data_IF_363154109155
#
_entry.id   IF_363154109155
#
_cell.length_a   1.000
_cell.length_b   1.000
_cell.length_c   1.000
_cell.angle_alpha   90.00
_cell.angle_beta   90.00
_cell.angle_gamma   90.00
#
_symmetry.space_group_name_H-M   'P 1'
#
loop_
_entity.id
_entity.type
_entity.pdbx_description
1 polymer ?
#
# COMPACT_ATOMS: atom_id res chain seq x y z
N UNK A 1 -1.74 -12.45 20.20
CA UNK A 1 -1.32 -11.17 20.53
C UNK A 1 -1.98 -10.95 22.08
N UNK A 2 -3.08 -11.24 22.39
CA UNK A 2 -3.98 -11.57 23.80
C UNK A 2 -3.26 -11.45 25.09
N UNK A 3 -1.68 -11.61 25.12
CA UNK A 3 -1.31 -12.12 26.16
C UNK A 3 0.20 -11.27 26.24
N UNK A 4 0.35 -10.82 25.42
CA UNK A 4 1.92 -9.69 25.38
C UNK A 4 1.77 -8.34 25.13
N UNK A 5 2.38 -8.00 26.97
CA UNK A 5 2.89 -6.86 27.11
C UNK A 5 3.69 -5.62 26.11
N UNK A 6 3.82 -5.40 24.76
CA UNK A 6 4.27 -5.46 23.49
C UNK A 6 4.09 -4.17 23.34
N UNK A 7 5.05 -3.20 22.92
CA UNK A 7 4.89 -2.12 22.41
C UNK A 7 4.80 -2.35 20.96
N UNK A 8 3.93 -1.35 20.34
CA UNK A 8 3.46 -1.06 18.82
C UNK A 8 5.01 -0.69 18.38
N UNK A 9 5.52 -0.55 16.96
CA UNK A 9 6.62 0.13 16.73
C UNK A 9 5.58 0.85 15.27
N UNK A 10 5.45 1.30 14.68
CA UNK A 10 4.83 2.23 13.59
C UNK A 10 5.75 3.00 12.49
N UNK A 11 5.61 2.57 11.58
CA UNK A 11 6.73 3.19 10.52
C UNK A 11 5.82 4.90 9.92
N UNK A 12 6.42 5.61 10.29
CA UNK A 12 5.43 7.12 9.76
C UNK A 12 5.66 7.46 8.25
N UNK A 13 6.04 6.38 7.58
CA UNK A 13 6.38 6.38 5.82
C UNK A 13 6.49 5.16 5.68
N UNK A 14 6.00 4.89 4.56
CA UNK A 14 6.18 3.43 3.43
C UNK A 14 7.45 3.71 3.09
N UNK A 15 8.19 2.55 3.36
CA UNK A 15 9.60 2.35 3.11
C UNK A 15 9.61 2.33 1.69
N UNK A 16 8.54 1.72 0.62
CA UNK A 16 8.90 0.95 -0.59
C UNK A 16 8.45 2.47 -1.27
N UNK A 17 7.56 3.63 -0.95
CA UNK A 17 7.27 4.86 -2.06
C UNK A 17 8.76 6.08 -2.00
N UNK A 18 10.15 5.03 -1.47
CA UNK A 18 10.66 5.79 -1.39
C UNK A 18 10.93 6.99 -0.51
N UNK A 19 10.13 6.62 0.86
CA UNK A 19 10.45 7.14 2.31
C UNK A 19 9.42 8.48 2.03
N UNK A 20 7.76 8.26 0.95
CA UNK A 20 6.95 9.17 0.38
C UNK A 20 7.36 9.97 -0.59
N UNK A 21 8.41 10.06 -1.23
CA UNK A 21 8.58 10.30 -2.69
C UNK A 21 6.91 10.21 -3.66
N UNK A 22 6.59 8.59 -3.58
CA UNK A 22 4.90 8.59 -3.87
C UNK A 22 4.06 8.92 -2.42
N UNK A 23 3.05 9.83 -2.80
CA UNK A 23 2.22 9.69 -1.62
C UNK A 23 1.20 8.77 -1.19
N UNK A 24 1.52 8.57 0.33
CA UNK A 24 0.89 7.23 0.73
C UNK A 24 0.87 7.50 2.23
N UNK A 25 -0.72 7.63 2.52
CA UNK A 25 -1.28 7.78 3.85
C UNK A 25 -1.45 7.06 5.06
N UNK A 26 -0.66 6.98 6.05
CA UNK A 26 -0.53 5.30 6.86
C UNK A 26 -1.70 5.23 7.87
N UNK A 27 -2.64 6.10 7.53
CA UNK A 27 -4.08 6.20 8.86
C UNK A 27 -5.05 5.30 8.75
N UNK A 28 -4.83 4.59 7.62
CA UNK A 28 -6.11 3.66 7.31
C UNK A 28 -5.84 2.50 7.36
N UNK A 29 -4.47 2.08 7.32
CA UNK A 29 -3.65 1.16 7.83
C UNK A 29 -2.95 1.30 9.07
N UNK A 30 -3.08 2.27 9.74
CA UNK A 30 -3.27 2.23 11.65
C UNK A 30 -4.60 1.64 12.05
N UNK A 31 -5.19 2.22 11.76
CA UNK A 31 -6.81 2.06 12.08
C UNK A 31 -6.97 0.45 12.27
N UNK A 32 -7.02 -0.11 10.79
CA UNK A 32 -6.73 -1.48 10.91
C UNK A 32 -6.20 -2.31 11.71
N UNK A 33 -5.09 -2.20 12.25
CA UNK A 33 -4.33 -2.66 12.95
C UNK A 33 -4.76 -2.16 14.79
N UNK A 34 -5.29 -1.26 14.66
CA UNK A 34 -5.64 -1.18 16.14
C UNK A 34 -6.98 -1.38 16.51
N UNK A 35 -8.04 -1.59 15.15
CA UNK A 35 -9.17 -2.27 15.16
C UNK A 35 -9.43 -3.36 15.48
N UNK A 36 -8.18 -4.71 15.35
CA UNK A 36 -7.41 -5.56 15.14
C UNK A 36 -7.08 -6.22 16.69
N UNK A 37 -6.43 -4.96 17.44
CA UNK A 37 -6.03 -5.28 18.49
C UNK A 37 -6.75 -5.28 19.52
N UNK A 38 -6.73 -6.25 20.84
CA UNK A 38 -7.47 -6.01 21.97
C UNK A 38 -6.91 -4.51 22.71
N UNK A 39 -8.06 -3.58 23.30
CA UNK A 39 -7.36 -2.14 24.00
C UNK A 39 -6.47 -2.74 25.20
N UNK A 40 -7.01 -3.41 25.88
CA UNK A 40 -6.08 -3.93 27.25
C UNK A 40 -4.65 -4.20 26.77
N UNK A 41 -4.19 -4.67 25.52
CA UNK A 41 -2.90 -5.39 24.73
C UNK A 41 -1.85 -4.02 24.66
N UNK A 42 -2.17 -2.91 24.43
CA UNK A 42 -1.02 -1.97 23.89
C UNK A 42 -0.56 -1.13 25.10
N UNK A 43 0.50 -1.14 25.52
CA UNK A 43 1.42 -0.46 26.71
C UNK A 43 2.15 0.85 26.06
N UNK A 44 2.26 0.55 24.63
CA UNK A 44 2.79 1.81 24.25
C UNK A 44 2.76 1.71 22.92
N UNK A 45 2.59 2.88 22.13
CA UNK A 45 2.55 3.02 20.13
C UNK A 45 3.87 4.07 20.60
N UNK A 46 5.43 3.35 19.33
CA UNK A 46 6.34 4.59 19.24
C UNK A 46 6.15 4.30 17.47
N UNK A 47 7.00 5.55 16.93
CA UNK A 47 7.07 5.53 15.31
C UNK A 47 8.49 5.74 15.39
N UNK A 48 9.02 5.03 14.31
CA UNK A 48 10.29 5.50 13.40
C UNK A 48 10.20 6.05 12.21
N UNK A 49 10.77 7.23 11.90
CA UNK A 49 11.12 7.15 10.16
C UNK A 49 12.18 7.97 10.07
N UNK A 50 12.78 7.86 8.55
CA UNK A 50 14.01 8.46 8.10
C UNK A 50 13.57 9.87 7.98
N UNK A 51 13.84 11.09 8.14
CA UNK A 51 13.24 12.33 8.46
C UNK A 51 14.20 12.47 6.87
N UNK A 52 15.39 12.49 6.55
CA UNK A 52 15.98 12.99 5.15
C UNK A 52 16.45 14.24 5.82
N UNK A 53 16.69 15.31 5.13
CA UNK A 53 16.86 16.72 4.88
C UNK A 53 16.69 17.65 4.70
N UNK A 54 15.51 17.67 3.74
CA UNK A 54 14.28 18.04 3.76
C UNK A 54 13.67 19.15 4.29
N UNK A 55 13.12 20.54 3.78
CA UNK A 55 12.50 21.28 4.85
C UNK A 55 11.52 21.08 5.06
N UNK A 56 10.69 19.44 4.45
CA UNK A 56 9.32 18.90 4.32
C UNK A 56 9.66 17.64 4.98
N UNK A 57 8.75 17.37 5.45
CA UNK A 57 8.79 15.78 6.59
C UNK A 57 8.72 14.69 5.32
N UNK A 58 9.78 14.24 4.84
CA UNK A 58 10.01 13.43 3.56
C UNK A 58 10.22 13.99 2.28
N UNK A 59 10.54 15.84 2.64
CA UNK A 59 10.07 16.26 0.95
C UNK A 59 8.89 15.97 0.53
N UNK A 60 8.08 15.50 1.01
CA UNK A 60 6.80 15.74 0.50
C UNK A 60 5.72 16.37 1.36
N UNK A 61 5.28 17.40 1.27
CA UNK A 61 4.15 18.46 1.42
C UNK A 61 3.19 17.95 2.41
N UNK A 62 2.45 17.25 1.76
CA UNK A 62 1.58 16.21 2.49
C UNK A 62 1.54 14.96 3.12
N UNK A 63 3.05 14.70 3.38
CA UNK A 63 3.27 13.44 3.97
C UNK A 63 3.46 14.06 5.34
N UNK A 64 3.47 15.02 5.53
CA UNK A 64 3.53 15.86 6.96
C UNK A 64 1.97 15.33 7.99
N UNK A 65 0.94 15.18 7.05
CA UNK A 65 -0.25 14.09 7.18
C UNK A 65 -0.09 12.94 7.99
N UNK A 66 0.77 12.01 7.74
CA UNK A 66 0.95 10.76 8.82
C UNK A 66 1.09 11.29 10.06
N UNK A 67 2.31 12.15 10.29
CA UNK A 67 3.12 12.38 11.28
C UNK A 67 1.99 13.14 12.01
N UNK A 68 1.12 13.91 11.95
CA UNK A 68 0.36 14.58 12.85
C UNK A 68 -0.81 13.71 13.47
N UNK A 69 -1.27 12.32 12.36
CA UNK A 69 -2.48 11.66 12.36
C UNK A 69 -1.81 10.80 13.62
N UNK A 70 -0.58 10.26 13.22
CA UNK A 70 -0.05 9.81 14.35
C UNK A 70 0.12 10.11 15.77
N UNK A 71 0.42 11.18 15.80
CA UNK A 71 0.49 11.86 17.05
C UNK A 71 -1.17 12.21 17.49
N UNK A 72 -2.28 12.05 16.47
CA UNK A 72 -3.85 12.04 17.50
C UNK A 72 -3.94 10.39 18.11
N UNK A 73 -3.35 9.33 17.06
CA UNK A 73 -3.73 8.06 17.03
C UNK A 73 -3.19 7.40 18.47
N UNK A 74 -1.49 7.73 18.71
CA UNK A 74 -0.79 7.70 19.35
C UNK A 74 -1.53 7.83 21.17
N UNK A 75 -2.22 9.46 20.89
CA UNK A 75 -2.64 10.18 22.19
C UNK A 75 -4.15 9.31 22.48
N UNK A 76 -4.84 9.07 21.36
CA UNK A 76 -6.18 8.44 21.67
C UNK A 76 -5.93 7.68 20.66
N UNK A 77 -6.25 5.72 21.12
CA UNK A 77 -6.44 4.53 19.82
C UNK A 77 -7.74 4.68 18.85
N UNK A 78 -8.81 5.62 19.77
CA UNK A 78 -10.05 5.53 19.26
C UNK A 78 -10.10 6.74 17.93
N UNK A 79 -8.67 7.38 17.43
CA UNK A 79 -9.06 8.39 16.70
C UNK A 79 -9.50 8.40 15.41
N UNK A 80 -10.82 9.21 15.18
CA UNK A 80 -11.30 8.87 13.72
C UNK A 80 -10.27 9.10 12.72
N UNK A 81 -9.93 8.24 11.98
CA UNK A 81 -9.01 8.62 10.16
C UNK A 81 -9.41 9.75 9.69
N UNK A 82 -10.54 9.67 9.03
CA UNK A 82 -10.84 10.98 8.55
C UNK A 82 -11.29 11.98 8.57
N UNK A 83 -11.83 12.26 10.40
CA UNK A 83 -11.59 13.35 11.13
C UNK A 83 -10.21 14.19 10.87
N UNK A 84 -9.08 12.93 11.67
CA UNK A 84 -8.05 13.88 11.50
C UNK A 84 -7.43 14.07 10.43
N UNK A 85 -7.67 13.65 9.38
CA UNK A 85 -7.07 13.52 7.83
C UNK A 85 -7.73 15.73 7.79
N UNK A 86 -8.73 15.73 7.87
CA UNK A 86 -9.35 16.91 7.61
C UNK A 86 -8.88 17.65 8.68
N UNK A 87 -8.92 17.53 9.53
CA UNK A 87 -8.85 18.46 10.81
C UNK A 87 -7.01 18.95 10.53
N UNK A 88 -6.00 17.72 10.29
CA UNK A 88 -4.58 18.55 9.39
C UNK A 88 -5.12 19.41 8.37
N UNK A 89 -5.73 19.05 7.47
CA UNK A 89 -6.27 19.50 6.21
C UNK A 89 -6.47 21.39 6.35
N UNK A 90 -7.63 21.69 7.49
CA UNK A 90 -8.44 22.85 7.97
C UNK A 90 -6.68 23.26 8.73
N UNK A 91 -5.57 23.12 9.58
CA UNK A 91 -5.07 23.70 10.36
C UNK A 91 -3.64 24.05 9.31
N UNK A 92 -3.56 23.62 8.32
CA UNK A 92 -2.80 23.53 7.20
C UNK A 92 -2.57 24.40 5.90
N UNK A 93 -3.96 24.34 5.45
CA UNK A 93 -4.54 25.12 4.23
C UNK A 93 -5.67 25.41 4.74
N UNK A 94 -6.05 27.04 4.08
CA UNK A 94 -7.22 27.72 3.96
C UNK A 94 -8.00 27.52 2.61
N UNK A 95 -8.47 25.84 2.80
CA UNK A 95 -9.33 25.90 1.69
C UNK A 95 -10.95 25.70 2.07
N UNK A 96 -11.29 25.58 0.86
CA UNK A 96 -13.21 25.61 0.73
C UNK A 96 -13.54 24.18 1.31
N UNK A 97 -14.53 24.13 1.94
CA UNK A 97 -15.35 22.74 2.91
C UNK A 97 -14.69 21.92 1.03
N UNK A 98 -15.52 21.98 -0.34
CA UNK A 98 -15.41 21.43 -1.14
C UNK A 98 -13.80 20.81 -1.08
N UNK A 99 -13.08 21.76 -1.15
CA UNK A 99 -11.80 21.49 -1.35
C UNK A 99 -11.08 20.47 -0.65
N UNK A 100 -11.24 20.84 0.55
CA UNK A 100 -11.28 19.94 2.20
C UNK A 100 -11.60 18.65 1.51
N UNK A 101 -13.05 18.21 1.04
CA UNK A 101 -13.28 17.20 1.05
C UNK A 101 -12.60 16.60 -0.04
N UNK A 102 -12.21 17.49 -1.24
CA UNK A 102 -11.63 16.42 -2.84
C UNK A 102 -9.97 15.88 -1.98
N UNK A 103 -8.89 17.19 -1.09
CA UNK A 103 -7.68 16.55 -0.95
C UNK A 103 -8.43 15.26 0.38
N UNK A 104 -8.74 15.23 1.19
CA UNK A 104 -9.76 14.66 2.53
C UNK A 104 -9.64 12.87 1.84
N UNK A 105 -10.19 12.97 1.13
CA UNK A 105 -11.05 11.48 0.16
C UNK A 105 -9.74 11.00 -0.65
N UNK A 106 -8.65 12.12 -1.31
CA UNK A 106 -7.64 11.08 -2.11
C UNK A 106 -6.53 11.10 -0.92
N UNK A 107 -6.23 11.77 0.39
CA UNK A 107 -5.56 11.83 1.16
C UNK A 107 -5.77 10.24 1.42
N UNK A 108 -6.81 9.80 1.75
CA UNK A 108 -7.50 7.95 2.45
C UNK A 108 -6.99 7.42 1.52
N UNK A 109 -7.63 7.46 0.36
CA UNK A 109 -7.39 6.33 -1.04
C UNK A 109 -5.84 6.30 -0.82
N UNK A 110 -5.12 7.38 -1.17
CA UNK A 110 -3.84 7.11 -1.32
C UNK A 110 -3.26 5.63 -1.44
N UNK A 111 -3.28 5.31 -0.31
CA UNK A 111 -2.48 3.91 0.16
C UNK A 111 -3.13 2.48 -0.85
N UNK A 112 -4.32 2.64 -0.92
CA UNK A 112 -4.72 1.76 -1.90
C UNK A 112 -5.11 1.81 -3.11
N UNK A 113 -4.48 3.14 -3.73
CA UNK A 113 -4.51 3.33 -4.99
C UNK A 113 -2.75 2.82 -5.31
N UNK A 114 -1.94 3.47 -4.21
CA UNK A 114 -0.19 3.05 -4.56
C UNK A 114 -0.20 1.25 -4.41
N UNK A 115 -1.19 1.15 -3.28
CA UNK A 115 -1.10 -0.91 -3.02
C UNK A 115 -1.71 -1.30 -4.87
N UNK A 116 -2.82 -1.02 -5.68
CA UNK A 116 -3.27 -1.46 -6.77
C UNK A 116 -1.97 -1.23 -7.69
N UNK A 117 -1.12 0.03 -8.02
CA UNK A 117 -0.27 -0.14 -9.44
C UNK A 117 0.72 -0.70 -9.23
N UNK A 118 1.51 -1.00 -7.69
CA UNK A 118 2.81 -1.55 -7.13
C UNK A 118 2.52 -3.23 -7.07
N UNK A 119 1.81 -3.68 -5.99
CA UNK A 119 1.75 -4.71 -5.63
C UNK A 119 0.86 -5.46 -5.00
N UNK A 120 -0.12 -5.43 -5.40
CA UNK A 120 -1.59 -5.83 -5.09
C UNK A 120 -2.12 -7.13 -4.39
N UNK A 121 -2.84 -7.37 -3.85
CA UNK A 121 -3.00 -8.77 -2.99
C UNK A 121 -1.91 -9.39 -2.56
N UNK A 122 -1.46 -8.24 -1.71
CA UNK A 122 -0.45 -8.83 -0.63
C UNK A 122 0.75 -9.40 -1.53
N UNK A 123 1.39 -9.21 -2.68
CA UNK A 123 2.58 -9.57 -3.27
C UNK A 123 3.54 -8.76 -2.35
N UNK A 124 5.11 -9.72 -2.42
CA UNK A 124 5.47 -9.16 -1.99
C UNK A 124 6.86 -8.85 -2.63
N UNK A 125 7.90 -7.89 -1.93
CA UNK A 125 9.17 -7.57 -3.16
C UNK A 125 9.03 -7.47 -3.92
N UNK A 126 8.39 -6.40 -5.16
CA UNK A 126 8.52 -6.23 -6.66
C UNK A 126 9.51 -4.89 -6.64
N UNK A 127 9.95 -4.16 -5.64
CA UNK A 127 10.93 -3.05 -5.39
C UNK A 127 12.44 -2.89 -6.24
N UNK A 128 13.10 -2.26 -6.46
CA UNK A 128 14.92 -1.55 -7.07
C UNK A 128 15.08 -2.42 -5.34
N UNK A 129 15.88 -3.71 -5.03
CA UNK A 129 16.59 -3.39 -4.32
C UNK A 129 17.56 -2.57 -3.88
N UNK A 130 17.77 -2.04 -1.94
CA UNK A 130 18.68 -0.84 -1.85
C UNK A 130 18.16 0.20 -1.75
N UNK A 131 17.43 0.58 -2.55
CA UNK A 131 16.43 1.90 -2.43
C UNK A 131 15.20 1.51 -2.06
N UNK A 132 15.04 0.78 -2.39
CA UNK A 132 13.12 0.14 -1.94
C UNK A 132 12.02 0.99 -3.15
N UNK A 133 12.21 1.61 -4.16
CA UNK A 133 12.08 2.36 -5.19
C UNK A 133 12.02 2.17 -6.73
N UNK A 134 10.83 2.26 -7.23
CA UNK A 134 10.31 1.75 -8.23
C UNK A 134 10.18 -0.03 -8.59
N UNK A 135 10.08 0.13 -9.96
CA UNK A 135 9.68 -1.65 -10.25
C UNK A 135 10.89 -2.99 -10.28
N UNK A 136 10.92 -3.33 -9.85
CA UNK A 136 11.62 -4.59 -9.92
C UNK A 136 11.37 -5.99 -9.94
N UNK A 137 10.42 -6.47 -10.63
CA UNK A 137 10.32 -7.95 -10.53
C UNK A 137 10.88 -8.79 -9.91
N UNK A 138 12.29 -8.89 -10.47
CA UNK A 138 12.99 -9.89 -11.01
C UNK A 138 14.52 -9.56 -9.43
N UNK A 139 14.13 -8.03 -8.76
CA UNK A 139 15.52 -7.83 -8.12
C UNK A 139 15.01 -8.57 -6.78
N UNK A 140 16.21 -8.37 -5.90
CA UNK A 140 16.44 -9.14 -4.76
C UNK A 140 17.89 -8.54 -4.19
N UNK A 141 17.88 -8.18 -2.89
CA UNK A 141 18.60 -7.83 -2.08
C UNK A 141 20.18 -8.82 -1.69
N UNK A 142 19.50 -10.07 -1.29
CA UNK A 142 20.75 -11.08 -0.76
C UNK A 142 20.36 -12.59 -0.95
N UNK A 143 19.12 -12.60 -1.26
CA UNK A 143 19.20 -14.21 -2.19
C UNK A 143 17.47 -14.43 -2.42
N UNK A 144 17.11 -14.94 -3.68
CA UNK A 144 15.86 -15.56 -3.60
C UNK A 144 14.80 -16.33 -2.57
N UNK A 145 15.18 -15.76 -1.33
CA UNK A 145 13.90 -16.87 -0.53
C UNK A 145 13.50 -15.50 0.49
N UNK A 146 12.36 -16.10 1.36
CA UNK A 146 12.06 -14.95 2.14
C UNK A 146 10.72 -14.52 2.03
N UNK A 147 10.95 -12.86 1.66
CA UNK A 147 9.71 -11.81 1.23
C UNK A 147 9.28 -12.15 -0.02
N UNK A 148 10.10 -12.64 -0.86
CA UNK A 148 10.20 -12.30 -2.67
C UNK A 148 8.48 -13.25 -2.84
N UNK A 149 8.23 -12.52 -3.96
CA UNK A 149 7.00 -13.10 -4.16
C UNK A 149 7.03 -14.29 -4.79
N UNK A 150 7.80 -15.65 -5.13
CA UNK A 150 7.92 -16.57 -5.59
C UNK A 150 7.15 -16.76 -6.86
N UNK A 151 7.03 -16.06 -7.39
CA UNK A 151 6.91 -16.17 -9.20
C UNK A 151 7.54 -16.95 -10.28
N UNK A 152 6.64 -18.15 -10.96
CA UNK A 152 7.13 -18.63 -11.83
C UNK A 152 5.92 -18.93 -13.11
N UNK A 153 6.31 -19.68 -13.72
CA UNK A 153 4.69 -20.42 -14.92
C UNK A 153 3.68 -20.96 -14.38
N UNK A 154 3.92 -21.35 -12.97
CA UNK A 154 3.01 -21.91 -12.59
C UNK A 154 2.13 -21.36 -11.20
N UNK A 155 2.53 -20.21 -10.43
CA UNK A 155 1.89 -20.01 -9.41
C UNK A 155 2.91 -18.62 -9.00
N UNK A 156 2.33 -17.92 -8.26
CA UNK A 156 2.69 -16.96 -7.47
C UNK A 156 2.14 -16.42 -6.22
N UNK A 157 2.88 -16.15 -4.85
CA UNK A 157 2.55 -15.62 -3.52
C UNK A 157 3.69 -17.07 -2.98
N UNK A 158 3.37 -16.42 -1.39
CA UNK A 158 4.47 -17.43 -0.81
C UNK A 158 3.19 -18.35 0.28
N UNK A 159 3.38 -19.57 0.63
CA UNK A 159 2.50 -20.44 1.18
C UNK A 159 3.47 -20.22 2.50
N UNK A 160 2.85 -19.31 3.29
CA UNK A 160 3.02 -19.41 4.61
C UNK A 160 1.55 -19.95 5.38
N UNK A 161 1.35 -20.95 5.20
CA UNK A 161 -0.06 -21.51 5.89
C UNK A 161 0.85 -22.96 6.64
N UNK A 162 0.10 -24.01 7.12
CA UNK A 162 0.62 -25.05 7.93
C UNK A 162 1.14 -25.97 7.23
N UNK A 163 1.01 -25.67 5.92
CA UNK A 163 1.22 -26.48 4.12
C UNK A 163 2.16 -26.13 4.02
N UNK A 164 2.78 -24.74 4.01
CA UNK A 164 3.94 -24.02 3.60
C UNK A 164 5.10 -23.92 4.69
N UNK A 165 5.27 -22.41 5.39
CA UNK A 165 6.44 -21.97 6.06
C UNK A 165 6.01 -22.11 7.35
N UNK A 166 4.60 -22.41 7.73
CA UNK A 166 4.03 -23.16 9.31
C UNK A 166 3.94 -20.98 9.49
N UNK A 167 4.47 -19.79 8.82
CA UNK A 167 4.60 -18.96 9.28
C UNK A 167 3.31 -18.42 10.50
N UNK A 168 1.89 -18.75 9.82
CA UNK A 168 0.58 -18.44 10.17
C UNK A 168 0.33 -18.89 11.31
N UNK A 169 1.03 -20.17 12.01
CA UNK A 169 0.63 -21.12 13.34
C UNK A 169 1.18 -19.87 14.55
N UNK A 170 2.21 -19.20 14.31
CA UNK A 170 2.34 -18.41 15.47
C UNK A 170 1.03 -17.24 15.88
N UNK A 171 0.07 -16.92 15.49
CA UNK A 171 -0.59 -16.13 15.35
C UNK A 171 -2.05 -17.18 16.08
N UNK A 172 -2.97 -16.19 16.82
CA UNK A 172 -4.04 -17.00 17.03
C UNK A 172 -4.73 -18.05 16.44
N UNK A 173 -5.81 -18.69 16.83
CA UNK A 173 -6.51 -19.43 16.30
C UNK A 173 -7.35 -18.59 15.24
N UNK A 174 -8.46 -17.94 15.79
CA UNK A 174 -9.00 -16.95 14.92
C UNK A 174 -8.71 -16.14 13.71
N UNK A 175 -7.20 -15.78 13.54
CA UNK A 175 -6.53 -15.52 12.72
C UNK A 175 -6.08 -16.60 11.87
N UNK A 176 -5.60 -17.61 12.12
CA UNK A 176 -5.29 -18.59 11.79
C UNK A 176 -6.64 -19.34 10.11
N UNK A 177 -7.55 -19.53 11.23
CA UNK A 177 -9.12 -19.43 10.53
C UNK A 177 -9.30 -18.73 9.28
N UNK A 178 -9.17 -17.29 9.32
CA UNK A 178 -9.49 -16.27 9.00
C UNK A 178 -8.46 -16.23 7.50
N UNK A 179 -6.88 -16.15 7.95
CA UNK A 179 -6.16 -15.96 7.12
C UNK A 179 -5.43 -17.57 6.36
N UNK A 180 -5.73 -18.75 6.71
CA UNK A 180 -5.47 -20.00 6.27
C UNK A 180 -6.00 -20.46 5.38
N UNK A 181 -7.38 -20.30 5.08
CA UNK A 181 -8.30 -20.94 3.48
C UNK A 181 -8.37 -19.01 2.66
N UNK A 182 -7.95 -19.48 1.17
CA UNK A 182 -7.55 -18.67 0.03
C UNK A 182 -8.88 -17.74 -0.42
N UNK A 183 -10.23 -18.85 0.38
CA UNK A 183 -11.37 -18.29 0.28
C UNK A 183 -11.74 -17.62 1.31
N UNK A 184 -11.39 -17.58 2.72
CA UNK A 184 -11.75 -16.54 3.73
C UNK A 184 -10.91 -15.80 3.77
N UNK A 185 -9.38 -15.68 2.97
CA UNK A 185 -8.92 -14.84 3.45
C UNK A 185 -8.60 -13.49 2.83
N UNK A 186 -8.62 -12.35 3.55
CA UNK A 186 -9.17 -11.04 2.42
C UNK A 186 -8.03 -10.91 1.34
N UNK A 187 -8.72 -10.18 0.22
CA UNK A 187 -7.51 -10.18 -0.80
C UNK A 187 -6.48 -9.48 -0.94
N UNK A 188 -6.51 -8.41 -0.20
CA UNK A 188 -5.31 -7.64 0.26
C UNK A 188 -4.07 -8.13 1.16
N UNK A 189 -4.15 -9.48 1.15
CA UNK A 189 -3.47 -10.48 2.10
C UNK A 189 -3.02 -11.98 1.44
N UNK A 190 -3.81 -11.84 0.29
CA UNK A 190 -4.17 -13.38 -0.29
C UNK A 190 -2.84 -14.09 -0.94
N UNK A 191 -1.67 -13.28 -1.63
CA UNK A 191 -0.38 -13.66 -2.10
C UNK A 191 0.51 -13.81 -0.75
N UNK A 192 0.19 -12.79 0.17
CA UNK A 192 1.30 -12.56 1.17
C UNK A 192 1.30 -13.82 1.83
N UNK A 193 -0.12 -14.36 2.17
CA UNK A 193 -0.13 -15.68 3.05
C UNK A 193 -0.11 -17.40 1.71
N UNK A 194 -0.63 -17.00 0.69
CA UNK A 194 -0.70 -18.39 -0.45
C UNK A 194 0.06 -17.80 -1.58
N UNK A 195 0.28 -19.28 -1.91
CA UNK A 195 0.91 -19.37 -3.27
C UNK A 195 -0.33 -19.87 -3.97
N UNK A 196 -0.74 -19.47 -4.97
CA UNK A 196 -1.49 -19.91 -5.87
C UNK A 196 -1.48 -19.94 -7.47
N UNK A 197 -2.16 -20.43 -8.10
CA UNK A 197 -1.76 -20.58 -9.67
C UNK A 197 -2.93 -19.48 -10.27
N UNK A 198 -1.98 -19.31 -11.83
CA UNK A 198 -2.59 -18.04 -12.01
C UNK A 198 -4.20 -17.87 -12.81
N UNK A 199 -4.76 -19.48 -12.59
CA UNK A 199 -6.07 -19.70 -13.11
C UNK A 199 -6.97 -19.40 -11.83
N UNK A 200 -6.71 -19.45 -10.50
CA UNK A 200 -7.26 -19.78 -9.02
C UNK A 200 -8.46 -18.64 -9.72
N UNK A 201 -9.26 -18.98 -8.93
CA UNK A 201 -10.92 -18.11 -8.80
C UNK A 201 -10.56 -17.42 -7.94
N UNK A 202 -10.38 -16.22 -8.15
CA UNK A 202 -11.34 -15.51 -6.68
C UNK A 202 -12.53 -14.80 -6.38
N UNK A 203 -12.70 -14.55 -5.12
CA UNK A 203 -14.24 -14.50 -4.75
C UNK A 203 -15.19 -13.94 -5.59
N UNK A 204 -14.65 -12.53 -6.11
CA UNK A 204 -15.54 -12.30 -7.36
C UNK A 204 -15.42 -12.77 -8.69
N UNK A 205 -15.32 -13.78 -9.33
CA UNK A 205 -15.55 -15.02 -10.14
C UNK A 205 -13.83 -14.29 -11.26
N UNK A 206 -13.58 -13.68 -10.87
CA UNK A 206 -12.09 -13.20 -11.93
C UNK A 206 -11.11 -14.54 -11.71
N UNK A 207 -10.37 -14.66 -12.52
CA UNK A 207 -8.88 -15.70 -12.42
C UNK A 207 -7.62 -14.37 -11.48
N UNK A 208 -7.01 -15.30 -10.95
CA UNK A 208 -5.97 -14.30 -10.21
C UNK A 208 -5.48 -13.66 -10.96
N UNK A 209 -4.85 -13.77 -12.21
CA UNK A 209 -3.84 -13.40 -13.42
C UNK A 209 -4.75 -11.82 -13.77
N UNK A 210 -6.25 -12.02 -14.20
CA UNK A 210 -7.08 -11.12 -14.90
C UNK A 210 -7.21 -9.71 -13.44
N UNK A 211 -6.98 -10.58 -11.83
CA UNK A 211 -7.10 -9.85 -10.65
C UNK A 211 -5.86 -8.63 -10.48
N UNK A 212 -4.43 -9.55 -11.09
CA UNK A 212 -3.28 -8.91 -10.86
C UNK A 212 -3.55 -7.95 -12.22
N UNK A 213 -3.89 -8.20 -13.35
CA UNK A 213 -4.13 -6.73 -14.55
C UNK A 213 -4.98 -5.84 -14.39
N UNK A 214 -6.22 -5.49 -13.66
CA UNK A 214 -6.98 -4.95 -13.03
C UNK A 214 -6.25 -4.30 -12.21
N UNK A 215 -6.00 -4.33 -10.69
CA UNK A 215 -5.81 -3.88 -10.22
C UNK A 215 -4.32 -3.00 -10.25
N UNK A 216 -3.42 -3.22 -11.59
CA UNK A 216 -2.75 -2.30 -11.91
C UNK A 216 -3.15 -1.29 -12.49
N UNK A 217 -4.42 -1.70 -13.71
CA UNK A 217 -4.77 -0.83 -14.53
C UNK A 217 -5.82 0.27 -13.72
N UNK A 218 -6.47 -0.36 -12.97
CA UNK A 218 -7.58 0.39 -11.88
C UNK A 218 -6.60 1.63 -11.09
N UNK A 219 -5.33 0.69 -10.48
CA UNK A 219 -4.26 1.82 -9.96
C UNK A 219 -3.80 2.84 -10.53
N UNK A 220 -3.55 2.66 -11.58
CA UNK A 220 -2.68 3.65 -12.69
C UNK A 220 -3.77 4.70 -12.98
N UNK A 221 -5.38 4.55 -13.38
CA UNK A 221 -6.16 5.36 -13.67
C UNK A 221 -6.91 5.88 -12.17
N UNK A 222 -6.40 5.36 -11.28
CA UNK A 222 -6.59 6.16 -10.22
C UNK A 222 -5.78 7.15 -9.48
N UNK A 223 -4.69 7.05 -9.80
CA UNK A 223 -3.47 7.69 -9.89
C UNK A 223 -3.75 9.11 -11.03
N UNK A 224 -3.87 8.85 -12.10
CA UNK A 224 -4.04 10.15 -13.32
C UNK A 224 -5.80 11.01 -12.42
N UNK A 225 -6.36 10.35 -11.94
CA UNK A 225 -7.48 11.13 -11.00
C UNK A 225 -7.13 12.07 -9.70
N UNK A 226 -6.13 11.15 -9.31
CA UNK A 226 -5.28 11.72 -8.03
C UNK A 226 -4.70 13.23 -8.66
N UNK A 227 -3.88 13.01 -9.58
CA UNK A 227 -3.32 13.83 -10.25
C UNK A 227 -4.14 14.74 -10.99
N UNK A 228 -5.21 14.91 -11.22
CA UNK A 228 -6.44 15.75 -11.67
C UNK A 228 -6.69 16.38 -10.80
N UNK A 229 -6.99 16.33 -9.66
CA UNK A 229 -7.42 16.41 -7.80
C UNK A 229 -6.47 17.39 -7.96
N UNK A 230 -5.29 16.93 -7.61
CA UNK A 230 -4.60 17.76 -7.20
C UNK A 230 -3.98 19.14 -7.89
N UNK A 231 -4.35 18.82 -8.98
CA UNK A 231 -4.37 20.26 -10.17
C UNK A 231 -4.90 21.35 -10.10
N UNK A 232 -6.29 21.02 -9.57
CA UNK A 232 -7.62 21.45 -9.34
C UNK A 232 -7.80 22.43 -7.76
N UNK A 233 -6.76 21.85 -7.11
CA UNK A 233 -6.33 22.40 -5.71
C UNK A 233 -5.78 23.53 -5.08
N UNK A 234 -6.04 24.73 -4.54
CA UNK A 234 -5.79 25.86 -4.45
C UNK A 234 -4.52 25.95 -3.26
N UNK A 235 -3.49 25.28 -3.53
CA UNK A 235 -2.59 25.14 -2.87
C UNK A 235 -1.27 26.55 -2.88
N UNK A 236 -0.80 26.91 -1.65
CA UNK A 236 -0.36 27.89 -1.51
C UNK A 236 1.08 27.65 -2.05
N UNK A 237 2.23 28.95 -2.64
CA UNK A 237 3.35 28.75 -2.56
C UNK A 237 3.80 28.74 -1.38
N UNK A 238 5.33 28.02 -1.34
CA UNK A 238 5.83 27.12 -2.24
C UNK A 238 5.25 25.71 -2.15
N UNK A 239 4.67 25.31 -1.26
CA UNK A 239 3.74 23.83 -1.73
C UNK A 239 3.37 23.47 -3.00
N UNK A 240 2.84 24.10 -3.38
CA UNK A 240 2.05 24.20 -4.65
C UNK A 240 2.99 23.77 -6.09
N UNK A 241 4.03 24.23 -5.90
CA UNK A 241 5.47 23.36 -6.97
C UNK A 241 5.28 22.21 -6.72
N UNK A 242 6.05 22.17 -4.98
CA UNK A 242 6.50 20.64 -5.27
C UNK A 242 5.42 19.41 -5.04
N UNK A 243 4.08 20.25 -4.55
CA UNK A 243 3.28 18.77 -4.45
C UNK A 243 2.94 18.51 -6.51
N UNK A 244 2.74 19.26 -7.09
CA UNK A 244 2.59 19.60 -8.29
C UNK A 244 3.73 18.22 -9.03
N UNK A 245 4.99 18.43 -8.88
CA UNK A 245 6.08 18.03 -9.22
C UNK A 245 5.73 16.40 -8.50
N UNK A 246 5.49 16.43 -7.28
CA UNK A 246 5.45 15.07 -6.74
C UNK A 246 4.78 14.40 -7.61
N UNK A 247 3.54 14.92 -7.45
CA UNK A 247 2.36 14.28 -7.97
C UNK A 247 2.31 13.55 -9.39
N UNK A 248 3.04 14.70 -10.16
CA UNK A 248 3.18 14.23 -11.38
C UNK A 248 4.52 13.09 -12.11
N UNK A 249 5.18 12.90 -10.76
CA UNK A 249 6.09 12.07 -10.80
C UNK A 249 5.83 10.92 -10.31
N UNK A 250 4.77 10.19 -9.45
CA UNK A 250 4.19 9.54 -8.85
C UNK A 250 3.28 9.41 -10.27
N UNK A 251 2.62 9.67 -10.79
CA UNK A 251 1.83 9.93 -12.16
C UNK A 251 2.39 8.86 -13.37
N UNK A 252 3.87 9.38 -13.22
CA UNK A 252 4.89 8.33 -14.43
C UNK A 252 5.25 7.24 -13.77
N UNK A 253 5.56 7.18 -12.84
CA UNK A 253 5.91 6.01 -11.68
C UNK A 253 4.24 4.87 -11.55
N UNK A 254 3.52 5.39 -11.46
CA UNK A 254 2.13 4.27 -11.38
C UNK A 254 2.31 3.98 -12.77
N UNK A 255 2.54 4.62 -13.89
CA UNK A 255 2.33 3.94 -15.18
C UNK A 255 3.50 2.86 -15.72
N UNK A 256 5.04 3.10 -15.00
CA UNK A 256 5.96 2.26 -15.65
C UNK A 256 5.72 1.20 -14.72
N UNK A 257 5.25 1.18 -13.27
CA UNK A 257 5.21 0.02 -12.33
C UNK A 257 3.70 -0.85 -13.06
N UNK A 258 2.60 -0.16 -13.49
CA UNK A 258 1.55 -0.69 -14.67
C UNK A 258 1.88 -1.65 -15.80
N UNK A 259 2.74 -0.95 -15.89
CA UNK A 259 3.86 -1.66 -17.52
C UNK A 259 4.65 -2.56 -17.30
N UNK A 260 5.71 -3.09 -16.51
CA UNK A 260 6.50 -3.65 -16.24
C UNK A 260 6.00 -4.76 -15.47
N UNK A 261 4.73 -4.25 -14.04
CA UNK A 261 4.61 -5.57 -13.31
C UNK A 261 3.78 -6.30 -14.45
N UNK A 262 2.76 -6.35 -15.32
CA UNK A 262 1.93 -6.91 -16.30
C UNK A 262 2.32 -7.71 -17.16
N UNK A 263 3.52 -6.76 -18.05
CA UNK A 263 4.21 -7.91 -18.37
C UNK A 263 4.97 -9.15 -17.67
N UNK A 264 5.93 -8.74 -16.92
CA UNK A 264 6.15 -9.92 -16.08
C UNK A 264 5.42 -11.30 -15.60
N UNK A 265 4.04 -10.82 -15.61
CA UNK A 265 3.18 -11.67 -14.95
C UNK A 265 2.39 -12.45 -16.06
N UNK A 266 2.41 -11.22 -17.45
CA UNK A 266 2.32 -11.92 -18.80
C UNK A 266 3.23 -13.28 -19.27
N UNK A 267 4.39 -12.78 -19.22
CA UNK A 267 5.71 -13.58 -19.76
C UNK A 267 5.85 -14.79 -18.72
N UNK A 268 5.27 -14.92 -17.20
CA UNK A 268 5.12 -15.89 -16.56
C UNK A 268 3.91 -17.23 -16.86
N UNK A 269 2.75 -16.31 -16.89
CA UNK A 269 1.56 -17.35 -16.78
C UNK A 269 1.30 -17.67 -18.63
N UNK A 270 1.74 -16.52 -19.39
CA UNK A 270 1.38 -16.56 -20.78
C UNK A 270 -0.43 -16.61 -20.96
N UNK A 271 -1.04 -16.23 -20.36
CA UNK A 271 -2.65 -15.49 -20.17
C UNK A 271 -2.95 -14.00 -20.75
N UNK A 272 -3.52 -14.23 -21.47
CA UNK A 272 -3.42 -12.31 -22.09
C UNK A 272 -4.76 -12.28 -21.14
N UNK A 273 -4.47 -10.64 -21.51
CA UNK A 273 -5.78 -9.73 -20.58
C UNK A 273 -7.10 -9.97 -21.21
N UNK A 274 -8.03 -10.26 -20.40
CA UNK A 274 -9.83 -10.96 -21.06
C UNK A 274 -10.41 -9.37 -21.87
N UNK A 275 -9.53 -8.10 -21.30
CA UNK A 275 -10.27 -6.88 -21.92
C UNK A 275 -9.47 -6.51 -22.54
N UNK A 276 -8.00 -7.05 -23.46
CA UNK A 276 -7.37 -6.81 -24.71
C UNK A 276 -6.89 -5.49 -24.32
N UNK A 277 -6.59 -4.79 -23.01
CA UNK A 277 -5.65 -4.20 -23.07
C UNK A 277 -4.25 -4.12 -23.56
N UNK A 278 -3.52 -3.10 -23.54
CA UNK A 278 -2.37 -3.41 -23.65
C UNK A 278 -1.16 -3.99 -22.72
N UNK A 279 -0.63 -5.16 -22.93
CA UNK A 279 0.31 -5.53 -22.08
C UNK A 279 1.55 -5.97 -23.06
N UNK A 280 3.37 -5.40 -22.74
CA UNK A 280 3.90 -5.36 -23.70
C UNK A 280 4.63 -7.40 -23.39
N UNK A 281 4.98 -7.69 -24.66
CA UNK A 281 5.41 -8.49 -25.02
C UNK A 281 7.04 -9.18 -24.80
#
# INVERSE_FOLDING_TARGET
MKHTNLALELQLAQEYTGHQIDLYTMIPMWREIFDELPEDNIMSVAAVSNLGNDANYTGHPLAAVNLFTYGLLAWNPETDAAASVSEWIRLTYAFSPKDEAALAGLLLSSRRTYEKYTAPLGICWMVNPHDHYGPNPDGYEYDLWGTYHKANREAVGIDRTVSGTGYLLQYPEWMQLKYGDPHTCPDLYLLFFHRLPYVFRMKDGRTLIQRIYDDHFEGYAEAEAMAETIRSLPFPDPDRGIIHDRMERQLRDAKEWRDIINTFFFRFSGIPDEHGRMIYE
#
